data_IF_312219320071
#
_entry.id   IF_312219320071
#
_cell.length_a   1.000
_cell.length_b   1.000
_cell.length_c   1.000
_cell.angle_alpha   90.00
_cell.angle_beta   90.00
_cell.angle_gamma   90.00
#
_symmetry.space_group_name_H-M   'P 1'
#
loop_
_entity.id
_entity.type
_entity.pdbx_description
1 polymer ?
#
# COMPACT_ATOMS: atom_id res chain seq x y z
N UNK A 1 8.48 -10.81 -33.87
CA UNK A 1 7.87 -9.74 -32.94
C UNK A 1 8.75 -9.91 -31.48
N UNK A 2 9.44 -9.06 -31.13
CA UNK A 2 9.90 -8.79 -29.57
C UNK A 2 8.76 -8.33 -28.82
N UNK A 3 8.89 -9.34 -27.69
CA UNK A 3 7.69 -9.62 -26.40
C UNK A 3 8.75 -8.01 -25.81
N UNK A 4 7.01 -7.59 -25.27
CA UNK A 4 7.32 -6.12 -24.33
C UNK A 4 8.12 -6.65 -23.23
N UNK A 5 7.94 -7.72 -22.64
CA UNK A 5 9.14 -7.97 -21.43
C UNK A 5 10.56 -8.47 -22.29
N UNK A 6 10.99 -8.74 -23.38
CA UNK A 6 12.71 -9.42 -23.60
C UNK A 6 13.34 -8.20 -22.94
N UNK A 7 12.87 -6.64 -22.83
CA UNK A 7 13.79 -6.18 -21.93
C UNK A 7 14.21 -6.15 -21.07
N UNK A 8 13.04 -6.86 -20.14
CA UNK A 8 13.18 -7.00 -18.42
C UNK A 8 14.08 -7.83 -18.05
N UNK A 9 15.51 -7.63 -18.06
CA UNK A 9 16.59 -7.78 -17.05
C UNK A 9 16.20 -7.01 -15.79
N UNK A 10 16.84 -7.95 -14.46
CA UNK A 10 16.83 -7.22 -13.51
C UNK A 10 15.45 -6.90 -13.03
N UNK A 11 14.26 -7.89 -13.44
CA UNK A 11 12.86 -7.37 -12.22
C UNK A 11 13.04 -8.83 -11.44
N UNK A 12 12.64 -7.97 -10.10
CA UNK A 12 12.45 -9.20 -9.12
C UNK A 12 11.49 -10.30 -9.13
N UNK A 13 10.79 -10.73 -10.79
CA UNK A 13 10.64 -11.26 -10.84
C UNK A 13 11.12 -12.45 -11.86
N UNK A 14 11.36 -13.73 -11.60
CA UNK A 14 12.08 -14.82 -12.64
C UNK A 14 10.75 -15.77 -13.28
N UNK A 15 10.09 -15.88 -14.36
CA UNK A 15 9.18 -16.09 -14.88
C UNK A 15 9.36 -17.48 -15.48
N UNK A 16 10.84 -17.97 -15.29
CA UNK A 16 10.91 -19.15 -15.67
C UNK A 16 10.56 -19.93 -14.71
N UNK A 17 11.26 -19.57 -13.28
CA UNK A 17 11.28 -20.52 -11.66
C UNK A 17 10.22 -19.97 -11.25
N UNK A 18 9.33 -18.82 -11.41
CA UNK A 18 8.04 -18.12 -10.93
C UNK A 18 8.24 -17.63 -9.28
N UNK A 19 9.76 -17.37 -9.34
CA UNK A 19 10.94 -16.81 -8.34
C UNK A 19 10.46 -15.44 -8.19
N UNK A 20 9.48 -14.91 -7.11
CA UNK A 20 9.74 -13.40 -6.62
C UNK A 20 10.65 -12.59 -5.75
N UNK A 21 11.22 -11.85 -6.28
CA UNK A 21 12.32 -11.00 -5.45
C UNK A 21 11.41 -9.87 -4.68
N UNK A 22 10.84 -9.88 -3.82
CA UNK A 22 10.30 -8.36 -3.06
C UNK A 22 11.55 -7.01 -3.29
N UNK A 23 10.78 -5.85 -3.53
CA UNK A 23 11.23 -5.23 -4.35
C UNK A 23 11.77 -4.34 -2.86
N UNK A 24 10.47 -4.50 -1.96
CA UNK A 24 10.71 -3.65 -0.82
C UNK A 24 10.39 -4.40 0.48
N UNK A 25 10.75 -4.42 1.46
CA UNK A 25 9.59 -5.61 2.44
C UNK A 25 9.48 -4.80 3.69
N UNK A 26 8.44 -5.80 4.64
CA UNK A 26 8.57 -5.12 6.16
C UNK A 26 7.73 -3.63 5.73
N UNK A 27 6.97 -3.61 5.10
CA UNK A 27 6.36 -2.07 5.28
C UNK A 27 5.33 -1.67 6.47
N UNK A 28 5.20 -0.25 6.76
CA UNK A 28 4.26 0.22 7.92
C UNK A 28 3.12 -0.01 7.46
N UNK A 29 2.49 -0.84 6.58
CA UNK A 29 0.76 -0.59 6.22
C UNK A 29 0.59 -1.82 4.98
N UNK A 30 -0.27 -1.69 4.70
CA UNK A 30 -1.02 -2.39 3.45
C UNK A 30 -0.83 -1.30 2.33
N UNK A 31 0.18 -1.91 1.53
CA UNK A 31 0.57 -1.03 -0.09
C UNK A 31 -0.50 -1.06 -0.80
N UNK A 32 -1.54 -0.23 -1.64
CA UNK A 32 -1.95 0.00 -2.22
C UNK A 32 -1.43 -0.18 -3.82
N UNK A 33 -1.48 1.38 -4.30
CA UNK A 33 -0.55 1.63 -5.40
C UNK A 33 0.40 2.47 -5.33
N UNK A 34 1.71 2.36 -6.21
CA UNK A 34 2.48 2.78 -6.76
C UNK A 34 2.74 3.59 -7.72
N UNK A 35 3.65 5.17 -7.26
CA UNK A 35 3.68 6.36 -8.49
C UNK A 35 4.80 6.55 -8.16
N UNK A 36 5.55 6.65 -9.82
CA UNK A 36 6.60 8.16 -9.52
C UNK A 36 6.63 9.30 -8.70
N UNK A 37 7.48 9.87 -7.84
CA UNK A 37 7.83 10.84 -7.32
C UNK A 37 9.06 11.70 -7.91
N UNK A 38 9.95 12.63 -7.28
CA UNK A 38 10.63 12.85 -7.53
C UNK A 38 12.29 12.48 -7.76
N UNK A 39 13.40 12.78 -8.21
CA UNK A 39 14.31 12.59 -8.20
C UNK A 39 14.78 10.77 -7.90
N UNK A 40 14.30 10.30 -8.86
CA UNK A 40 14.02 8.96 -8.73
C UNK A 40 13.53 7.67 -7.87
N UNK A 41 12.54 8.51 -7.26
CA UNK A 41 12.09 8.07 -5.57
C UNK A 41 10.29 7.54 -6.10
N UNK A 42 9.64 6.47 -5.65
CA UNK A 42 8.31 6.30 -5.46
C UNK A 42 7.50 6.32 -4.13
N UNK A 43 6.44 7.19 -4.28
CA UNK A 43 5.65 7.15 -3.88
C UNK A 43 4.31 5.64 -3.65
N UNK A 44 4.63 5.45 -2.51
CA UNK A 44 3.54 4.01 -2.46
C UNK A 44 2.19 5.17 -1.39
N UNK A 45 0.80 4.69 -1.74
CA UNK A 45 -0.33 4.80 -0.62
C UNK A 45 -0.51 3.58 -0.09
N UNK A 46 -0.73 3.77 1.47
CA UNK A 46 -0.96 2.63 2.57
C UNK A 46 -2.53 2.55 2.72
N UNK A 47 -3.20 1.62 2.12
CA UNK A 47 -4.82 1.44 2.71
C UNK A 47 -4.87 0.69 4.03
N UNK A 48 -4.27 0.42 4.63
CA UNK A 48 -4.14 0.72 5.97
C UNK A 48 -2.88 0.56 6.26
N UNK A 49 -2.98 0.86 8.19
CA UNK A 49 -1.65 1.13 8.78
C UNK A 49 -1.49 -0.22 9.49
N UNK A 50 0.01 -0.49 9.80
CA UNK A 50 0.44 -1.48 10.76
C UNK A 50 0.70 -0.67 11.97
N UNK A 51 0.53 -1.07 13.09
CA UNK A 51 0.52 -0.48 14.29
C UNK A 51 2.25 -1.89 15.13
N UNK A 52 2.79 -1.10 16.06
CA UNK A 52 4.13 -2.20 16.40
C UNK A 52 2.89 -3.23 17.94
N UNK A 53 2.02 -2.67 18.21
CA UNK A 53 1.41 -2.35 19.55
C UNK A 53 -0.07 -2.90 19.18
N UNK A 54 -0.45 -3.29 18.18
CA UNK A 54 -1.72 -3.60 17.07
C UNK A 54 -1.38 -4.90 16.81
N UNK A 55 -1.64 -6.48 17.17
CA UNK A 55 -1.29 -7.23 16.12
C UNK A 55 -2.20 -7.71 14.76
N UNK A 56 -1.99 -7.75 13.89
CA UNK A 56 -2.72 -7.29 11.97
C UNK A 56 -2.74 -8.78 12.17
N UNK A 57 -4.91 -9.06 12.04
CA UNK A 57 -5.32 -10.15 12.16
C UNK A 57 -5.10 -10.79 10.29
N UNK A 58 -4.67 -9.87 9.72
CA UNK A 58 -4.75 -9.95 8.21
C UNK A 58 -3.09 -10.60 8.05
N UNK A 59 -1.95 -10.06 8.95
CA UNK A 59 -0.55 -10.93 8.71
C UNK A 59 -0.67 -11.97 9.93
N UNK A 60 -1.25 -12.20 10.48
CA UNK A 60 -1.36 -13.59 10.96
C UNK A 60 -1.65 -14.78 10.12
N UNK A 61 -3.17 -14.57 9.75
CA UNK A 61 -3.46 -15.33 8.81
C UNK A 61 -3.11 -15.88 7.27
N UNK A 62 -2.44 -14.39 6.78
CA UNK A 62 -1.18 -14.50 5.53
C UNK A 62 -0.76 -15.63 5.66
N UNK A 63 0.20 -16.31 6.78
CA UNK A 63 0.79 -17.55 6.85
C UNK A 63 -0.14 -18.73 6.30
N UNK A 64 -0.62 -18.72 7.14
CA UNK A 64 -2.11 -19.86 6.78
C UNK A 64 -2.95 -20.04 5.62
N UNK A 65 -2.31 -20.62 4.37
CA UNK A 65 -3.35 -20.71 2.83
C UNK A 65 -4.56 -21.01 3.51
N UNK A 66 -4.60 -22.50 4.11
CA UNK A 66 -6.36 -23.00 4.39
C UNK A 66 -6.80 -22.52 5.14
N UNK A 67 -6.56 -21.25 5.98
CA UNK A 67 -7.17 -20.48 6.98
C UNK A 67 -8.19 -19.64 6.33
N UNK A 68 -7.35 -19.11 5.45
CA UNK A 68 -7.89 -18.23 4.16
C UNK A 68 -8.70 -18.96 3.59
N UNK A 69 -8.68 -19.84 2.80
CA UNK A 69 -9.49 -19.98 2.28
C UNK A 69 -10.74 -20.42 2.34
N UNK A 70 -10.59 -21.23 4.41
CA UNK A 70 -12.11 -21.85 4.67
C UNK A 70 -12.49 -20.49 4.69
N UNK A 71 -11.57 -19.32 5.69
CA UNK A 71 -12.76 -17.94 5.55
C UNK A 71 -13.66 -17.66 4.47
N UNK A 72 -12.59 -17.31 3.24
CA UNK A 72 -13.32 -17.45 1.95
C UNK A 72 -14.20 -17.89 1.55
N UNK A 73 -14.20 -19.45 1.84
CA UNK A 73 -15.57 -20.08 1.42
C UNK A 73 -16.88 -20.41 1.87
N UNK A 74 -16.80 -20.15 3.45
CA UNK A 74 -17.61 -20.07 4.41
C UNK A 74 -18.20 -19.07 4.72
N UNK A 75 -17.54 -18.01 4.98
CA UNK A 75 -18.16 -16.79 5.51
C UNK A 75 -18.45 -16.12 4.35
N UNK A 76 -19.90 -15.56 4.42
CA UNK A 76 -19.92 -14.47 3.47
C UNK A 76 -19.41 -13.14 3.45
N UNK A 77 -18.98 -12.37 2.20
CA UNK A 77 -18.82 -10.99 2.19
C UNK A 77 -19.37 -10.54 3.04
N UNK A 78 -20.67 -9.78 3.64
CA UNK A 78 -21.60 -9.00 3.78
C UNK A 78 -21.42 -9.44 5.29
N UNK A 79 -21.43 -10.55 5.61
CA UNK A 79 -20.76 -10.51 7.08
C UNK A 79 -19.93 -9.83 7.81
N UNK A 80 -19.00 -9.42 7.22
CA UNK A 80 -17.45 -9.12 7.41
C UNK A 80 -17.01 -8.12 7.37
N UNK A 81 -17.23 -7.63 5.81
CA UNK A 81 -16.91 -6.40 5.32
C UNK A 81 -17.18 -5.04 6.30
N UNK A 82 -18.47 -5.31 6.89
CA UNK A 82 -19.22 -3.65 7.28
C UNK A 82 -18.54 -3.88 8.74
N UNK A 83 -17.93 -4.15 9.50
CA UNK A 83 -16.95 -4.76 10.48
C UNK A 83 -15.69 -4.48 10.37
N UNK A 84 -14.87 -4.97 9.27
CA UNK A 84 -13.47 -4.66 8.98
C UNK A 84 -13.15 -3.08 9.13
N UNK A 85 -14.02 -2.42 9.05
CA UNK A 85 -13.68 -0.83 9.18
C UNK A 85 -13.74 -0.64 10.28
N UNK A 86 -14.45 -0.80 11.19
CA UNK A 86 -14.48 -0.46 12.71
C UNK A 86 -13.32 -1.20 13.24
N UNK A 87 -12.56 -2.37 13.40
CA UNK A 87 -11.09 -2.84 13.53
C UNK A 87 -10.10 -1.88 13.64
N UNK A 88 -9.96 -1.22 12.43
CA UNK A 88 -9.11 -0.39 12.05
C UNK A 88 -9.39 1.54 12.82
N UNK A 89 -8.28 1.86 13.11
CA UNK A 89 -8.21 2.93 13.71
C UNK A 89 -8.29 4.03 12.12
N UNK A 90 -9.13 5.00 12.29
CA UNK A 90 -9.12 5.88 10.66
C UNK A 90 -7.68 6.48 10.78
N UNK A 91 -6.87 6.27 9.88
CA UNK A 91 -5.21 6.78 9.17
C UNK A 91 -4.89 6.47 8.02
N UNK A 92 -4.28 7.87 7.73
CA UNK A 92 -3.78 7.57 6.38
C UNK A 92 -2.15 7.77 6.76
N UNK A 93 -1.75 6.59 5.63
CA UNK A 93 -0.20 6.84 5.24
C UNK A 93 0.26 6.55 4.19
N UNK A 94 1.40 7.65 3.55
CA UNK A 94 2.28 7.21 2.32
C UNK A 94 3.58 7.08 2.75
N UNK A 95 4.28 6.49 2.05
CA UNK A 95 5.59 6.81 2.12
C UNK A 95 6.50 6.74 0.70
N UNK A 96 7.53 7.02 0.88
CA UNK A 96 8.33 7.63 -0.24
C UNK A 96 9.56 6.27 -0.55
N UNK A 97 9.42 5.79 -0.78
CA UNK A 97 10.73 4.48 -1.49
C UNK A 97 11.23 5.55 -2.39
N UNK A 98 13.13 4.95 -2.47
CA UNK A 98 14.10 5.09 -2.63
C UNK A 98 14.37 4.45 -4.13
N UNK A 99 15.01 4.39 -4.95
CA UNK A 99 15.39 3.33 -6.15
C UNK A 99 15.92 1.37 -5.65
N UNK A 100 15.97 1.90 -4.56
CA UNK A 100 16.67 0.56 -3.69
C UNK A 100 15.46 -0.14 -2.62
N UNK A 101 14.14 0.62 -2.71
CA UNK A 101 13.44 -0.10 -2.26
C UNK A 101 13.02 0.36 -0.16
N UNK A 102 13.95 1.56 -0.19
CA UNK A 102 14.58 1.52 0.93
C UNK A 102 13.34 3.15 1.65
N UNK A 103 12.73 3.18 2.42
CA UNK A 103 11.84 4.01 3.06
C UNK A 103 12.61 5.00 3.34
N UNK A 104 12.39 6.47 2.63
CA UNK A 104 13.17 7.62 2.77
C UNK A 104 12.44 8.70 3.34
N UNK A 105 11.27 8.95 3.42
CA UNK A 105 10.12 9.58 3.72
C UNK A 105 8.89 8.85 4.25
N UNK A 106 8.22 9.07 5.16
CA UNK A 106 6.65 9.00 5.52
C UNK A 106 6.13 10.11 5.88
N UNK A 107 4.33 10.23 5.41
CA UNK A 107 3.43 11.32 5.48
C UNK A 107 2.12 10.38 6.13
N UNK A 108 1.49 10.92 7.46
CA UNK A 108 0.81 10.66 8.43
C UNK A 108 -0.44 11.61 8.78
N UNK A 109 -1.60 10.59 8.93
CA UNK A 109 -2.53 11.66 9.16
C UNK A 109 -2.97 10.48 10.72
N UNK A 110 -2.48 10.55 11.51
CA UNK A 110 -2.67 9.58 12.90
C UNK A 110 -3.91 10.02 13.19
N UNK A 111 -5.10 10.52 13.15
CA UNK A 111 -6.30 11.00 13.56
C UNK A 111 -7.09 10.73 12.66
N UNK A 112 -6.60 9.97 11.44
CA UNK A 112 -7.93 10.15 10.03
C UNK A 112 -9.05 11.46 10.06
N UNK A 113 -8.13 12.84 10.04
CA UNK A 113 -9.72 13.57 10.07
C UNK A 113 -9.42 14.02 8.80
N UNK A 114 -8.36 14.17 8.15
CA UNK A 114 -8.38 14.87 6.91
C UNK A 114 -7.89 14.02 5.56
N UNK A 115 -7.33 12.28 6.09
CA UNK A 115 -7.42 11.70 4.89
C UNK A 115 -7.67 10.12 5.71
N UNK A 116 -8.13 9.17 5.01
CA UNK A 116 -8.47 7.63 5.48
C UNK A 116 -7.73 6.64 4.13
N UNK A 117 -7.28 5.65 4.23
CA UNK A 117 -7.05 4.61 3.84
C UNK A 117 -6.56 5.29 2.42
N UNK A 118 -5.21 6.08 2.13
CA UNK A 118 -4.72 6.23 0.81
C UNK A 118 -4.41 5.02 -0.14
N UNK A 119 -5.23 4.85 -0.85
CA UNK A 119 -4.94 3.97 -2.27
C UNK A 119 -4.27 4.78 -3.42
N UNK A 120 -4.46 6.33 -3.22
CA UNK A 120 -3.51 6.82 -4.39
C UNK A 120 -2.39 7.92 -3.83
N UNK A 121 -1.51 8.22 -3.94
CA UNK A 121 -0.63 9.19 -4.03
C UNK A 121 0.25 9.83 -5.14
N UNK A 122 -0.15 11.11 -5.68
CA UNK A 122 0.63 11.73 -6.80
C UNK A 122 1.33 12.75 -6.28
N UNK A 123 2.65 13.03 -7.35
CA UNK A 123 3.43 14.49 -6.90
C UNK A 123 2.85 14.71 -8.66
N UNK A 124 2.56 16.37 -8.51
CA UNK A 124 3.01 17.42 -9.30
C UNK A 124 3.24 19.01 -8.87
N UNK A 125 4.66 19.07 -9.48
CA UNK A 125 5.06 20.17 -9.05
C UNK A 125 5.17 20.07 -7.35
N UNK A 126 5.04 21.17 -6.33
CA UNK A 126 5.52 21.61 -5.06
C UNK A 126 3.88 20.42 -4.45
N UNK A 127 3.71 20.01 -5.47
CA UNK A 127 2.01 19.37 -4.57
C UNK A 127 2.02 17.90 -4.29
N UNK A 128 1.18 17.23 -3.95
CA UNK A 128 1.13 15.78 -3.45
C UNK A 128 -1.07 15.69 -3.44
N UNK A 129 -1.28 15.23 -4.42
CA UNK A 129 -2.48 14.53 -4.31
C UNK A 129 -2.93 13.41 -4.16
N UNK A 130 -3.68 13.14 -3.12
CA UNK A 130 -4.18 11.68 -2.41
C UNK A 130 -5.64 11.72 -3.09
N UNK A 131 -5.48 10.13 -3.69
CA UNK A 131 -7.30 9.09 -3.57
C UNK A 131 -7.21 8.07 -2.73
N UNK A 132 -8.42 8.18 -1.67
CA UNK A 132 -8.92 7.46 -1.02
C UNK A 132 -10.08 6.59 -1.23
N UNK A 133 -10.84 5.52 -0.95
CA UNK A 133 -11.93 4.81 -1.40
C UNK A 133 -13.17 5.44 -0.09
N UNK A 134 -12.86 5.96 0.90
CA UNK A 134 -13.47 6.18 1.74
C UNK A 134 -13.52 7.95 1.49
N UNK A 135 -13.24 8.67 1.03
CA UNK A 135 -12.59 10.28 1.05
C UNK A 135 -14.38 10.83 0.22
N UNK A 136 -14.81 11.53 0.05
CA UNK A 136 -15.67 12.00 -0.89
C UNK A 136 -14.93 13.31 -1.50
N UNK A 137 -13.20 13.37 -1.12
CA UNK A 137 -12.78 14.63 -2.38
C UNK A 137 -11.45 13.82 -2.32
N UNK A 138 -10.52 14.83 -3.17
CA UNK A 138 -9.33 14.49 -3.29
C UNK A 138 -8.55 15.91 -2.31
N UNK A 139 -8.28 14.96 -1.82
CA UNK A 139 -6.58 15.87 -0.78
C UNK A 139 -5.63 16.33 -1.51
N UNK A 140 -4.59 17.66 -1.06
CA UNK A 140 -3.63 18.10 -1.85
C UNK A 140 -2.87 18.40 -0.42
N UNK A 141 -1.71 18.48 -0.52
CA UNK A 141 -0.73 18.47 0.08
C UNK A 141 0.05 19.65 -0.04
N UNK A 142 0.95 20.62 0.41
CA UNK A 142 1.79 21.49 -0.17
C UNK A 142 2.99 20.59 0.46
N UNK A 143 4.17 20.69 -0.88
CA UNK A 143 5.48 19.90 -0.33
C UNK A 143 6.68 20.60 -0.83
N UNK A 144 6.51 22.08 -1.26
CA UNK A 144 7.31 23.20 -1.48
C UNK A 144 8.50 23.08 -0.28
N UNK A 145 9.61 23.41 -0.87
CA UNK A 145 10.92 23.40 0.11
C UNK A 145 10.78 25.01 0.27
#
# INVERSE_FOLDING_TARGET
>A
MTSLFDGLKDTGLDLKTNKVTPFAENLPGLPDNIRPGSDNTLWVGLAGVRHADAPSIIDAAGAYPLIRQILLDFVPPHWWIQYIHMMRPPQAMVIQLNSSGEIIQSLHDVTGTHIQDVSQVSQSGDYLYFGSFHNKYIARLYIGK
#
